data_IF_851849816998
#
_entry.id   IF_851849816998
#
_cell.length_a   1.000
_cell.length_b   1.000
_cell.length_c   1.000
_cell.angle_alpha   90.00
_cell.angle_beta   90.00
_cell.angle_gamma   90.00
#
_symmetry.space_group_name_H-M   'P 1'
#
loop_
_entity.id
_entity.type
_entity.pdbx_description
1 polymer ?
#
# COMPACT_ATOMS: atom_id res chain seq x y z
N UNK A 1 4.47 17.87 -15.20
CA UNK A 1 4.63 15.91 -15.34
C UNK A 1 5.73 15.83 -14.47
N UNK A 2 5.73 15.14 -13.61
CA UNK A 2 6.70 14.33 -12.52
C UNK A 2 7.38 13.06 -13.70
N UNK A 3 8.39 12.92 -13.14
CA UNK A 3 9.72 11.77 -13.78
C UNK A 3 9.22 10.74 -12.63
N UNK A 4 9.58 9.22 -12.95
CA UNK A 4 9.33 8.28 -11.99
C UNK A 4 10.26 8.32 -10.84
N UNK A 5 11.52 9.22 -11.13
CA UNK A 5 12.42 9.71 -10.35
C UNK A 5 12.42 10.23 -8.96
N UNK A 6 11.51 11.33 -9.47
CA UNK A 6 11.14 12.46 -8.63
C UNK A 6 10.23 11.79 -7.58
N UNK A 7 9.11 10.90 -8.22
CA UNK A 7 8.27 10.45 -7.53
C UNK A 7 8.97 9.08 -6.57
N UNK A 8 10.02 8.66 -6.86
CA UNK A 8 10.67 7.66 -5.80
C UNK A 8 11.61 8.43 -4.64
N UNK A 9 11.86 9.58 -5.04
CA UNK A 9 12.61 10.68 -4.05
C UNK A 9 11.83 10.82 -3.48
N UNK A 10 10.05 11.21 -3.59
CA UNK A 10 9.38 11.82 -2.53
C UNK A 10 8.95 10.55 -2.54
N UNK A 11 8.95 9.42 -2.08
CA UNK A 11 8.41 8.28 -1.41
C UNK A 11 9.54 8.16 -0.60
N UNK A 12 10.65 8.12 -0.91
CA UNK A 12 12.13 7.96 -0.35
C UNK A 12 12.24 8.44 0.92
N UNK A 13 11.63 9.81 0.61
CA UNK A 13 12.21 10.72 1.71
C UNK A 13 10.61 11.00 2.67
N UNK A 14 9.19 10.99 2.30
CA UNK A 14 8.49 10.51 3.39
C UNK A 14 8.31 9.01 4.36
N UNK A 15 9.19 8.30 3.96
CA UNK A 15 9.60 7.00 4.67
C UNK A 15 11.11 7.22 5.04
N UNK A 16 11.73 8.23 5.19
CA UNK A 16 12.98 7.55 6.17
C UNK A 16 13.38 7.86 7.47
N UNK A 17 14.07 6.47 7.76
CA UNK A 17 14.16 6.31 8.96
C UNK A 17 12.96 5.40 9.98
N UNK A 18 11.53 5.59 8.72
CA UNK A 18 11.26 4.50 9.96
C UNK A 18 10.98 3.05 9.25
N UNK A 19 10.52 2.10 10.07
CA UNK A 19 10.20 0.59 9.82
C UNK A 19 8.97 0.02 10.06
N UNK A 20 8.67 -0.96 9.51
CA UNK A 20 7.77 -1.71 9.38
C UNK A 20 7.74 -2.67 11.08
N UNK A 21 6.81 -3.56 11.25
CA UNK A 21 6.54 -4.38 12.12
C UNK A 21 7.58 -5.32 12.48
N UNK A 22 8.82 -5.91 11.27
CA UNK A 22 9.40 -6.76 12.04
C UNK A 22 10.38 -5.82 11.73
N UNK A 23 10.71 -4.37 12.08
CA UNK A 23 12.50 -3.62 11.54
C UNK A 23 12.84 -3.62 10.73
N UNK A 24 12.04 -3.82 9.59
CA UNK A 24 12.67 -4.08 8.11
C UNK A 24 12.65 -2.28 7.55
N UNK A 25 13.13 -1.43 6.85
CA UNK A 25 12.72 -0.58 6.42
C UNK A 25 11.26 0.10 5.61
N UNK A 26 10.71 0.92 6.09
CA UNK A 26 9.08 0.97 5.54
C UNK A 26 9.18 1.06 3.87
N UNK A 27 10.48 1.79 3.52
CA UNK A 27 10.99 2.19 2.26
C UNK A 27 10.29 1.02 1.00
N UNK A 28 11.09 -0.05 1.74
CA UNK A 28 11.00 -1.60 1.08
C UNK A 28 9.87 -1.35 0.41
N UNK A 29 8.67 -1.27 1.14
CA UNK A 29 6.76 -1.66 0.91
C UNK A 29 6.54 -0.99 -0.62
N UNK A 30 6.72 0.23 -0.53
CA UNK A 30 6.61 0.88 -1.46
C UNK A 30 7.47 1.22 -2.69
N UNK A 31 8.78 1.03 -2.56
CA UNK A 31 9.42 0.62 -4.02
C UNK A 31 8.88 -0.81 -4.23
N UNK A 32 8.78 -1.72 -4.18
CA UNK A 32 8.32 -2.78 -4.35
C UNK A 32 7.02 -2.63 -5.01
N UNK A 33 6.12 -1.67 -4.19
CA UNK A 33 4.62 -2.03 -5.31
C UNK A 33 4.61 -1.10 -5.89
N UNK A 34 5.24 -0.13 -5.92
CA UNK A 34 5.55 1.28 -7.39
C UNK A 34 6.18 -0.07 -8.68
N UNK A 35 7.52 -0.30 -7.98
CA UNK A 35 7.92 -1.89 -9.39
C UNK A 35 7.29 -2.79 -9.95
N UNK A 36 6.17 -2.94 -9.06
CA UNK A 36 4.95 -3.82 -9.72
C UNK A 36 4.26 -3.37 -10.24
N UNK A 37 3.67 -2.32 -10.43
CA UNK A 37 3.16 -1.03 -11.62
C UNK A 37 3.44 -1.42 -13.35
N UNK A 38 2.57 -1.68 -13.74
CA UNK A 38 2.79 -2.09 -15.32
C UNK A 38 2.96 -1.20 -16.59
N UNK A 39 2.33 -0.07 -15.91
CA UNK A 39 2.42 0.92 -16.57
C UNK A 39 2.70 2.71 -15.60
N UNK A 40 3.52 3.68 -16.15
CA UNK A 40 3.85 4.99 -15.44
C UNK A 40 3.03 5.63 -14.22
N UNK A 41 1.71 5.40 -15.03
CA UNK A 41 0.20 6.10 -13.37
C UNK A 41 0.57 4.72 -12.44
N UNK A 42 0.32 3.82 -13.06
CA UNK A 42 0.27 2.62 -11.61
C UNK A 42 1.71 2.55 -10.78
N UNK A 43 2.93 2.73 -11.72
CA UNK A 43 4.06 2.96 -10.93
C UNK A 43 4.32 3.95 -9.91
N UNK A 44 3.92 5.12 -10.28
CA UNK A 44 3.55 6.45 -9.24
C UNK A 44 2.89 6.22 -8.72
N UNK A 45 1.58 5.86 -8.68
CA UNK A 45 0.37 5.47 -7.30
C UNK A 45 1.33 4.70 -6.53
N UNK A 46 1.73 3.51 -6.96
CA UNK A 46 2.30 2.22 -6.40
C UNK A 46 3.50 3.15 -5.00
N UNK A 47 4.38 4.04 -6.32
CA UNK A 47 5.19 4.61 -5.20
C UNK A 47 4.79 5.55 -4.24
N UNK A 48 3.49 6.16 -4.09
CA UNK A 48 3.24 7.20 -3.19
C UNK A 48 1.62 6.30 -2.45
N UNK A 49 1.63 5.30 -2.74
CA UNK A 49 0.28 5.04 -2.06
C UNK A 49 -0.03 5.17 -0.73
N UNK A 50 1.26 5.21 0.13
CA UNK A 50 1.19 5.13 1.50
C UNK A 50 1.88 6.51 1.89
N UNK A 51 2.29 7.49 1.18
CA UNK A 51 2.82 9.18 0.90
C UNK A 51 1.70 9.41 2.36
N UNK A 52 0.86 10.15 1.84
CA UNK A 52 -0.17 10.66 2.75
C UNK A 52 -0.59 10.14 4.14
N UNK A 53 -0.81 8.56 4.48
CA UNK A 53 -1.04 8.06 5.65
C UNK A 53 0.38 8.45 6.27
N UNK A 54 1.35 7.84 6.36
CA UNK A 54 2.38 7.59 6.59
C UNK A 54 3.24 9.27 7.14
N UNK A 55 3.21 9.94 6.53
CA UNK A 55 3.77 11.02 6.45
C UNK A 55 3.10 12.45 7.48
N UNK A 56 3.20 13.71 6.52
CA UNK A 56 2.92 14.83 6.10
C UNK A 56 2.18 15.61 5.62
N UNK A 57 2.99 14.97 4.55
CA UNK A 57 2.57 15.47 2.76
C UNK A 57 1.42 15.04 2.76
N UNK A 58 0.78 15.84 2.02
CA UNK A 58 -0.72 16.28 1.85
C UNK A 58 -0.86 15.79 0.22
N UNK A 59 -2.45 15.97 -0.02
CA UNK A 59 -2.17 15.60 -1.58
C UNK A 59 -1.90 16.94 -2.11
N UNK A 60 -2.60 18.37 -1.57
CA UNK A 60 -1.91 19.22 -2.30
C UNK A 60 -0.47 19.52 -2.12
N UNK A 61 0.65 19.38 -1.48
CA UNK A 61 1.59 19.21 -1.32
C UNK A 61 2.63 18.55 -2.53
N UNK A 62 1.80 17.01 -3.32
CA UNK A 62 2.00 16.17 -4.10
C UNK A 62 1.83 17.23 -5.29
N UNK A 63 0.59 17.43 -5.59
CA UNK A 63 0.22 18.33 -6.31
C UNK A 63 0.60 19.54 -6.59
N UNK A 64 1.51 20.78 -6.11
CA UNK A 64 2.30 21.55 -5.97
C UNK A 64 3.87 20.84 -6.31
N UNK A 65 4.19 19.64 -6.21
CA UNK A 65 5.75 19.06 -6.72
C UNK A 65 5.46 18.66 -7.97
N UNK A 66 4.17 18.79 -9.00
CA UNK A 66 3.81 18.73 -10.40
C UNK A 66 3.18 17.13 -10.03
N UNK A 67 2.78 16.32 -9.57
CA UNK A 67 2.30 14.74 -9.36
C UNK A 67 0.85 15.31 -10.24
N UNK A 68 0.58 14.18 -10.94
CA UNK A 68 -0.24 14.56 -12.31
C UNK A 68 -1.52 14.31 -11.26
N UNK A 69 -2.71 14.85 -12.01
CA UNK A 69 -3.91 14.88 -11.12
C UNK A 69 -4.30 13.22 -11.42
N UNK A 70 -4.40 12.30 -12.34
CA UNK A 70 -5.07 11.10 -12.64
C UNK A 70 -4.20 10.26 -11.15
N UNK A 71 -3.10 10.18 -11.23
CA UNK A 71 -1.90 10.17 -10.32
C UNK A 71 -2.58 10.43 -8.73
N UNK A 72 -2.84 11.74 -8.05
CA UNK A 72 -3.72 12.16 -6.81
C UNK A 72 -5.00 11.39 -7.15
N UNK A 73 -5.75 11.44 -7.57
CA UNK A 73 -6.97 10.84 -7.53
C UNK A 73 -6.48 9.25 -7.21
N UNK A 74 -5.50 8.79 -7.87
CA UNK A 74 -5.34 7.25 -7.58
C UNK A 74 -5.16 7.08 -6.04
N UNK A 75 -4.05 7.90 -5.82
CA UNK A 75 -3.42 8.11 -4.67
C UNK A 75 -4.48 8.28 -3.01
N UNK A 76 -5.38 9.64 -3.41
CA UNK A 76 -6.18 9.61 -2.58
C UNK A 76 -7.13 8.17 -2.17
N UNK A 77 -8.05 7.89 -3.31
CA UNK A 77 -8.82 6.76 -3.19
C UNK A 77 -7.65 5.19 -2.39
N UNK A 78 -6.01 4.95 -2.09
CA UNK A 78 -5.75 4.53 -1.91
C UNK A 78 -5.55 4.86 -0.19
N UNK A 79 -5.57 5.73 0.31
CA UNK A 79 -5.24 6.65 1.52
C UNK A 79 -6.10 6.60 2.25
N UNK A 80 -6.49 5.53 3.50
CA UNK A 80 -6.92 4.85 4.32
C UNK A 80 -7.55 6.11 5.41
N UNK A 81 -8.50 6.24 5.41
CA UNK A 81 -8.72 8.20 6.58
C UNK A 81 -8.89 7.03 7.62
N UNK A 82 -8.80 7.95 8.43
CA UNK A 82 -9.59 7.56 10.10
C UNK A 82 -10.99 7.72 10.25
N UNK A 83 -11.17 7.01 11.22
CA UNK A 83 -12.49 6.54 11.43
C UNK A 83 -13.59 5.60 10.71
N UNK A 84 -12.97 5.08 9.18
CA UNK A 84 -13.43 4.66 7.77
C UNK A 84 -12.69 3.21 8.09
N UNK A 85 -13.86 2.20 8.45
CA UNK A 85 -13.26 0.49 8.93
C UNK A 85 -12.27 0.21 7.45
N UNK A 86 -11.49 -0.77 7.50
CA UNK A 86 -10.57 -1.29 6.64
C UNK A 86 -11.23 -1.92 5.30
N UNK A 87 -12.93 -2.66 5.67
CA UNK A 87 -13.55 -3.28 4.65
C UNK A 87 -14.01 -1.94 4.09
N UNK A 88 -14.82 -0.98 4.54
CA UNK A 88 -15.09 0.02 3.70
C UNK A 88 -14.38 0.59 2.34
N UNK A 89 -12.41 0.78 3.53
CA UNK A 89 -11.95 1.46 2.06
C UNK A 89 -11.66 0.39 1.16
N UNK A 90 -11.64 -0.60 1.57
CA UNK A 90 -11.79 -1.72 -0.01
C UNK A 90 -12.42 -1.49 -0.66
N UNK A 91 -13.67 -1.45 0.12
CA UNK A 91 -15.05 -1.34 -1.09
C UNK A 91 -15.17 0.02 -1.54
N UNK A 92 -14.71 1.38 -0.63
CA UNK A 92 -14.69 2.17 -1.77
C UNK A 92 -14.01 1.92 -3.12
N UNK A 93 -12.51 1.62 -2.90
CA UNK A 93 -11.54 1.52 -4.29
C UNK A 93 -12.12 0.94 -5.59
N UNK A 94 -12.89 -0.52 -5.16
CA UNK A 94 -13.64 -1.08 -5.78
C UNK A 94 -15.02 -0.48 -6.32
N UNK A 95 -15.64 0.27 -5.71
CA UNK A 95 -16.98 1.12 -6.24
C UNK A 95 -16.28 2.29 -7.30
N UNK A 96 -15.25 2.96 -7.24
CA UNK A 96 -14.68 4.01 -7.41
C UNK A 96 -14.58 3.67 -9.20
N UNK A 97 -14.30 2.11 -9.17
CA UNK A 97 -13.54 1.92 -10.80
C UNK A 97 -12.92 2.47 -11.19
N UNK A 98 -11.61 2.88 -11.07
CA UNK A 98 -10.42 3.35 -11.09
C UNK A 98 -9.49 1.94 -10.82
N UNK A 99 -9.11 1.80 -12.25
CA UNK A 99 -8.22 0.75 -12.71
C UNK A 99 -7.10 0.82 -12.18
N UNK A 100 -6.56 1.83 -11.93
CA UNK A 100 -4.87 2.14 -11.38
C UNK A 100 -5.17 2.06 -9.73
N UNK A 101 -5.94 2.77 -9.32
CA UNK A 101 -6.01 2.52 -7.57
C UNK A 101 -6.18 1.12 -7.06
N UNK A 102 -6.82 0.46 -8.19
CA UNK A 102 -7.24 -1.77 -8.34
C UNK A 102 -6.11 -2.44 -8.16
N UNK A 103 -5.94 -2.09 -9.33
CA UNK A 103 -4.32 -2.59 -9.63
C UNK A 103 -3.37 -2.38 -8.57
N UNK A 104 -2.90 -1.08 -8.07
CA UNK A 104 -1.85 -0.99 -7.00
C UNK A 104 -2.32 -1.50 -5.86
N UNK A 105 -3.87 -1.50 -5.03
CA UNK A 105 -4.25 -1.96 -4.53
C UNK A 105 -3.81 -3.73 -3.89
N UNK A 106 -4.45 -4.31 -5.44
CA UNK A 106 -3.63 -5.51 -5.50
C UNK A 106 -2.42 -5.68 -5.54
N UNK A 107 -1.32 -4.75 -5.58
CA UNK A 107 0.06 -4.90 -5.63
C UNK A 107 0.49 -5.04 -3.82
N UNK A 108 -0.01 -3.78 -3.61
CA UNK A 108 -0.05 -3.51 -1.98
C UNK A 108 -0.36 -4.93 -1.13
N UNK A 109 -1.57 -5.39 -1.40
CA UNK A 109 -1.96 -6.83 -0.57
C UNK A 109 -0.88 -7.86 -1.04
N UNK A 110 -0.86 -8.09 -1.90
CA UNK A 110 0.41 -9.14 -2.67
C UNK A 110 1.55 -8.97 -1.89
N UNK A 111 2.17 -8.03 -1.95
CA UNK A 111 3.45 -7.51 -1.37
C UNK A 111 2.75 -7.71 0.09
N UNK A 112 2.14 -7.42 0.79
CA UNK A 112 2.00 -7.51 1.70
C UNK A 112 1.73 -9.17 2.58
N UNK A 113 0.99 -10.17 1.94
CA UNK A 113 0.85 -11.30 2.33
C UNK A 113 2.31 -11.85 1.98
N UNK A 114 3.30 -11.06 0.84
CA UNK A 114 4.51 -12.11 0.43
C UNK A 114 5.38 -12.11 2.11
N UNK A 115 5.23 -10.32 2.48
CA UNK A 115 5.80 -9.79 3.88
C UNK A 115 5.63 -10.85 4.86
N UNK A 116 4.48 -11.12 4.93
CA UNK A 116 3.90 -11.83 6.46
C UNK A 116 4.17 -13.24 6.16
N UNK A 117 4.15 -14.26 5.26
CA UNK A 117 4.92 -15.18 4.60
C UNK A 117 6.54 -15.29 5.41
N UNK A 118 7.00 -14.66 4.60
CA UNK A 118 8.79 -14.33 4.88
C UNK A 118 8.89 -14.09 6.42
N UNK A 119 7.58 -13.21 7.44
CA UNK A 119 8.14 -13.36 8.52
C UNK A 119 7.71 -14.47 9.71
N UNK A 120 6.71 -15.42 8.76
CA UNK A 120 6.72 -16.48 9.76
C UNK A 120 7.50 -17.68 9.57
N UNK A 121 8.32 -17.47 8.68
CA UNK A 121 9.40 -18.04 7.99
C UNK A 121 10.76 -17.53 9.44
N UNK A 122 10.95 -16.76 9.70
CA UNK A 122 12.18 -15.90 9.82
C UNK A 122 11.75 -15.38 11.59
N UNK A 123 10.41 -15.55 11.91
CA UNK A 123 10.82 -15.08 13.46
C UNK A 123 10.71 -16.02 14.10
N UNK A 124 11.65 -16.25 15.21
CA UNK A 124 11.74 -16.60 16.51
C UNK A 124 10.59 -16.76 17.19
N UNK A 125 10.17 -17.17 17.73
CA UNK A 125 9.02 -17.16 18.61
C UNK A 125 8.95 -17.63 19.70
N UNK A 126 10.05 -18.17 20.57
CA UNK A 126 11.25 -18.45 21.84
C UNK A 126 10.74 -17.39 23.13
N UNK A 127 10.15 -16.01 22.90
CA UNK A 127 9.66 -15.28 23.77
C UNK A 127 8.35 -14.69 23.59
N UNK A 128 7.69 -14.37 24.61
CA UNK A 128 6.25 -14.27 24.83
C UNK A 128 5.80 -12.83 23.56
N UNK A 129 6.92 -11.68 23.77
CA UNK A 129 6.42 -10.74 22.60
C UNK A 129 6.06 -11.37 21.13
N UNK A 130 7.26 -11.85 20.65
CA UNK A 130 7.24 -12.22 19.27
C UNK A 130 6.24 -13.29 19.13
N UNK A 131 5.88 -14.40 20.34
CA UNK A 131 4.59 -14.82 19.98
C UNK A 131 3.37 -13.74 19.80
N UNK A 132 3.17 -12.89 20.46
CA UNK A 132 2.52 -11.91 20.19
C UNK A 132 2.38 -11.33 18.99
N UNK A 133 3.76 -10.88 18.40
CA UNK A 133 3.86 -10.21 16.97
C UNK A 133 3.37 -11.03 15.76
N UNK A 134 3.50 -12.69 15.99
CA UNK A 134 3.79 -13.32 15.65
C UNK A 134 1.75 -13.22 15.12
N UNK A 135 0.98 -13.56 16.21
CA UNK A 135 -0.52 -13.31 16.26
C UNK A 135 -1.05 -12.60 15.42
N UNK A 136 -0.14 -11.30 16.18
CA UNK A 136 -0.77 -9.68 15.01
C UNK A 136 -0.82 -9.96 13.43
N UNK A 137 1.02 -10.05 13.22
CA UNK A 137 0.92 -10.55 11.72
C UNK A 137 -0.34 -11.50 11.02
N UNK A 138 -0.45 -12.62 11.56
CA UNK A 138 -1.29 -13.49 11.13
C UNK A 138 -2.74 -13.15 11.01
N UNK A 139 -2.93 -12.38 12.01
CA UNK A 139 -4.32 -11.52 11.71
C UNK A 139 -4.53 -10.30 11.31
N UNK A 140 -3.71 -9.32 10.86
CA UNK A 140 -2.91 -8.92 9.83
C UNK A 140 -3.36 -9.60 8.46
N UNK A 141 -2.20 -10.40 7.89
CA UNK A 141 -2.42 -11.14 6.96
C UNK A 141 -3.99 -11.72 6.95
N UNK A 142 -4.53 -12.52 7.51
CA UNK A 142 -5.97 -12.83 7.24
C UNK A 142 -7.09 -11.70 6.80
N UNK A 143 -7.15 -10.65 7.43
CA UNK A 143 -7.51 -9.43 6.42
C UNK A 143 -7.02 -9.10 5.32
N UNK A 144 -5.60 -8.79 4.94
CA UNK A 144 -5.05 -8.66 3.69
C UNK A 144 -5.87 -9.85 2.47
N UNK A 145 -5.88 -10.53 2.86
CA UNK A 145 -6.31 -11.86 2.34
C UNK A 145 -7.92 -12.19 1.78
N UNK A 146 -8.53 -11.51 2.87
CA UNK A 146 -10.08 -11.41 2.76
C UNK A 146 -9.96 -10.15 1.79
N UNK A 147 -9.23 -9.31 1.92
CA UNK A 147 -9.86 -7.76 0.54
C UNK A 147 -9.27 -7.88 -0.49
N UNK A 148 -7.99 -8.60 -0.76
CA UNK A 148 -7.45 -9.14 -2.16
C UNK A 148 -8.52 -10.59 -2.75
N UNK A 149 -9.03 -11.22 -1.88
CA UNK A 149 -10.57 -12.47 -2.36
C UNK A 149 -11.53 -11.51 -3.09
N UNK A 150 -12.45 -10.58 -2.67
CA UNK A 150 -12.98 -9.59 -2.45
C UNK A 150 -12.69 -8.38 -3.91
N UNK A 151 -11.79 -7.69 -3.99
CA UNK A 151 -11.20 -6.98 -4.80
C UNK A 151 -11.04 -7.92 -6.56
N UNK A 152 -10.35 -9.44 -6.27
CA UNK A 152 -10.68 -10.20 -7.23
C UNK A 152 -11.77 -11.15 -7.80
N UNK A 153 -12.85 -10.95 -6.70
CA UNK A 153 -14.14 -12.16 -7.15
C UNK A 153 -15.07 -10.50 -7.79
N UNK A 154 -14.79 -9.34 -7.41
CA UNK A 154 -15.56 -7.98 -8.08
C UNK A 154 -14.66 -7.53 -9.46
N UNK A 155 -13.98 -8.04 -9.08
CA UNK A 155 -13.12 -8.10 -10.95
C UNK A 155 -13.77 -8.91 -12.34
N UNK A 156 -13.98 -10.46 -11.60
CA UNK A 156 -14.38 -11.07 -12.42
C UNK A 156 -16.26 -11.33 -12.76
N UNK A 157 -16.65 -10.45 -12.16
CA UNK A 157 -18.37 -10.28 -11.92
C UNK A 157 -18.47 -8.70 -13.14
N UNK A 158 -17.54 -8.15 -13.10
CA UNK A 158 -17.91 -6.95 -14.76
C UNK A 158 -17.24 -7.42 -15.57
N UNK A 159 -16.89 -8.37 -16.12
CA UNK A 159 -16.60 -9.19 -17.11
C UNK A 159 -17.55 -10.05 -17.90
#
# INVERSE_FOLDING_TARGET
MTTIEDIIRIAVNAHDGMKDMVGNPAVAHVLAVGLMGKNPLEQKAGFLHDVVEDSDITLDDLRAEGVEEDVLIAVDLLTHRPGMSYEDYVKNIVISRNETAIQVKLNDLHHNLHRAELALMTLDTSTRERQALLDEILSIAAMHDRAERYIQRSIVKDR
#
